data_IF_046754878100
#
_entry.id   IF_046754878100
#
_cell.length_a   1.000
_cell.length_b   1.000
_cell.length_c   1.000
_cell.angle_alpha   90.00
_cell.angle_beta   90.00
_cell.angle_gamma   90.00
#
_symmetry.space_group_name_H-M   'P 1'
#
loop_
_entity.id
_entity.type
_entity.pdbx_description
1 polymer ?
#
# COMPACT_ATOMS: atom_id res chain seq x y z
N UNK A 1 3.29 -20.28 -16.85
CA UNK A 1 3.86 -19.90 -15.99
C UNK A 1 3.42 -18.95 -15.12
N UNK A 2 3.50 -19.02 -14.55
CA UNK A 2 3.30 -18.62 -13.38
C UNK A 2 3.16 -17.46 -13.78
N UNK A 3 2.66 -16.41 -12.39
CA UNK A 3 2.62 -15.58 -12.46
C UNK A 3 3.67 -14.92 -11.15
N UNK A 4 4.25 -13.67 -11.72
CA UNK A 4 4.78 -13.26 -10.61
C UNK A 4 4.61 -11.89 -9.95
N UNK A 5 3.02 -12.03 -9.84
CA UNK A 5 2.50 -10.75 -8.98
C UNK A 5 1.87 -11.77 -7.66
N UNK A 6 2.32 -11.01 -6.79
CA UNK A 6 1.29 -11.76 -5.45
C UNK A 6 -0.29 -11.39 -5.62
N UNK A 7 -0.64 -12.28 -5.19
CA UNK A 7 -2.13 -12.36 -4.94
C UNK A 7 -3.02 -11.48 -3.97
N UNK A 8 -2.06 -10.25 -3.76
CA UNK A 8 -3.12 -9.07 -2.71
C UNK A 8 -3.18 -8.17 -3.88
N UNK A 9 -4.37 -7.50 -3.28
CA UNK A 9 -4.92 -6.51 -3.96
C UNK A 9 -4.65 -5.15 -3.08
N UNK A 10 -4.20 -3.83 -3.56
CA UNK A 10 -4.52 -2.52 -2.58
C UNK A 10 -5.11 -1.68 -3.42
N UNK A 11 -6.00 -0.50 -2.40
CA UNK A 11 -6.45 1.01 -2.73
C UNK A 11 -5.95 1.60 -2.01
N UNK A 12 -4.38 1.82 -2.37
CA UNK A 12 -3.19 2.31 -1.73
C UNK A 12 -3.25 3.82 -2.02
N UNK A 13 -3.56 4.15 -3.64
CA UNK A 13 -3.34 5.45 -4.60
C UNK A 13 -4.99 5.75 -3.50
N UNK A 14 -5.58 4.94 -4.14
CA UNK A 14 -6.95 5.60 -3.92
C UNK A 14 -6.97 6.19 -2.70
N UNK A 15 -6.68 5.70 -1.67
CA UNK A 15 -6.67 6.04 -0.35
C UNK A 15 -6.22 7.61 -0.12
N UNK A 16 -4.74 7.13 -0.61
CA UNK A 16 -3.82 8.56 -0.85
C UNK A 16 -4.62 9.84 -1.39
N UNK A 17 -5.29 9.65 -2.32
CA UNK A 17 -5.97 11.04 -3.14
C UNK A 17 -7.04 10.95 -2.33
N UNK A 18 -7.90 10.46 -1.31
CA UNK A 18 -9.18 10.35 -0.44
C UNK A 18 -8.64 11.44 0.23
N UNK A 19 -7.45 11.20 1.10
CA UNK A 19 -6.53 11.76 2.21
C UNK A 19 -5.88 12.94 1.91
N UNK A 20 -6.35 14.03 0.96
CA UNK A 20 -5.74 15.13 1.11
C UNK A 20 -4.77 14.96 -0.20
N UNK A 21 -5.12 14.19 -1.17
CA UNK A 21 -3.79 14.35 -2.21
C UNK A 21 -2.70 13.91 -1.66
N UNK A 22 -2.41 13.05 -0.46
CA UNK A 22 -1.43 12.40 -0.63
C UNK A 22 -0.16 12.32 -1.29
N UNK A 23 1.15 12.77 -1.29
CA UNK A 23 2.00 12.01 -2.26
C UNK A 23 2.38 11.08 -1.77
N UNK A 24 3.33 9.93 -3.00
CA UNK A 24 3.76 8.82 -2.60
C UNK A 24 4.98 9.11 -1.76
N UNK A 25 5.65 9.95 -1.90
CA UNK A 25 6.93 10.66 -0.97
C UNK A 25 6.40 10.98 0.55
N UNK A 26 5.30 11.67 0.56
CA UNK A 26 4.83 11.54 1.97
C UNK A 26 3.94 10.03 2.47
N UNK A 27 3.50 9.62 1.86
CA UNK A 27 3.27 8.43 2.25
C UNK A 27 4.21 7.50 2.61
N UNK A 28 5.78 7.68 2.03
CA UNK A 28 6.79 6.59 2.04
C UNK A 28 7.37 6.92 3.27
N UNK A 29 7.50 8.02 3.68
CA UNK A 29 8.03 9.38 4.51
C UNK A 29 7.32 8.38 5.98
N UNK A 30 6.00 8.59 6.07
CA UNK A 30 4.99 8.32 7.06
C UNK A 30 5.23 6.99 7.54
N UNK A 31 5.31 5.97 6.52
CA UNK A 31 5.52 4.33 6.91
C UNK A 31 7.28 4.01 7.04
N UNK A 32 7.68 5.19 7.30
CA UNK A 32 9.21 4.35 7.06
C UNK A 32 9.89 3.83 6.06
N UNK A 33 9.27 4.01 4.62
CA UNK A 33 10.15 2.92 3.15
C UNK A 33 10.26 4.23 2.20
N UNK A 34 11.26 3.71 1.21
CA UNK A 34 11.41 4.39 0.51
C UNK A 34 10.04 4.86 -0.53
N UNK A 35 10.17 6.00 -1.39
CA UNK A 35 8.79 6.49 -2.39
C UNK A 35 8.79 5.02 -3.37
N UNK A 36 10.04 4.40 -3.93
CA UNK A 36 10.23 3.60 -5.19
C UNK A 36 8.90 2.29 -4.33
N UNK A 37 9.44 1.80 -2.71
CA UNK A 37 8.61 1.12 -2.23
C UNK A 37 7.01 0.88 -2.51
N UNK A 38 6.54 1.93 -2.38
CA UNK A 38 5.31 2.88 -2.47
C UNK A 38 4.80 2.38 -4.18
N UNK A 39 5.53 2.97 -4.68
CA UNK A 39 5.11 2.49 -6.10
C UNK A 39 5.23 1.23 -6.57
N UNK A 40 5.73 0.97 -6.13
CA UNK A 40 5.78 -0.82 -6.32
C UNK A 40 4.61 -1.95 -5.56
N UNK A 41 4.33 -1.21 -4.34
CA UNK A 41 3.45 -1.66 -3.47
C UNK A 41 1.90 -1.35 -4.19
N UNK A 42 1.75 -0.03 -4.81
CA UNK A 42 1.00 0.36 -5.23
C UNK A 42 0.11 -0.14 -6.90
N UNK A 43 1.70 -0.90 -7.63
CA UNK A 43 1.84 -1.11 -9.09
C UNK A 43 1.34 -2.53 -8.85
N UNK A 44 1.27 -3.19 -7.59
CA UNK A 44 0.80 -4.73 -7.01
C UNK A 44 1.81 -5.48 -7.46
N UNK A 45 3.20 -4.98 -7.43
CA UNK A 45 4.74 -5.99 -7.80
C UNK A 45 5.34 -6.54 -6.46
N UNK A 46 4.85 -5.87 -5.29
CA UNK A 46 5.21 -6.17 -4.08
C UNK A 46 4.11 -6.13 -3.00
N UNK A 47 4.70 -7.12 -2.10
CA UNK A 47 3.59 -6.99 -0.99
C UNK A 47 4.30 -6.70 0.28
N UNK A 48 3.81 -5.35 0.96
CA UNK A 48 4.68 -5.10 1.83
C UNK A 48 4.55 -6.19 2.89
N UNK A 49 5.51 -5.72 3.74
CA UNK A 49 5.57 -5.86 5.15
C UNK A 49 4.28 -6.01 6.06
N UNK A 50 4.11 -7.08 6.66
CA UNK A 50 3.23 -7.26 7.77
C UNK A 50 3.04 -5.55 8.57
N UNK A 51 4.26 -5.51 9.20
CA UNK A 51 4.54 -3.90 9.98
C UNK A 51 4.10 -2.67 9.31
N UNK A 52 4.56 -2.86 7.47
CA UNK A 52 4.65 -1.55 6.92
C UNK A 52 2.87 -1.81 6.36
N UNK A 53 2.45 -2.80 6.13
CA UNK A 53 1.01 -2.75 5.86
C UNK A 53 0.21 -2.25 6.95
N UNK A 54 0.63 -2.90 8.23
CA UNK A 54 -0.13 -1.92 9.30
C UNK A 54 0.00 -0.31 9.35
N UNK A 55 0.74 0.06 9.41
CA UNK A 55 1.49 1.00 8.97
C UNK A 55 0.39 2.35 8.07
N UNK A 56 0.58 1.30 7.31
CA UNK A 56 -0.32 1.78 6.32
C UNK A 56 -1.89 2.42 6.27
N UNK A 57 -2.53 1.07 7.35
CA UNK A 57 -3.94 0.99 7.75
C UNK A 57 -3.81 2.20 8.63
N UNK A 58 -2.76 2.90 9.47
CA UNK A 58 -2.81 3.61 10.65
C UNK A 58 -2.88 4.45 10.18
N UNK A 59 -2.01 5.32 9.08
CA UNK A 59 -1.82 6.48 8.19
C UNK A 59 -3.45 6.58 7.69
N UNK A 60 -3.98 5.98 7.18
CA UNK A 60 -5.16 6.20 6.88
C UNK A 60 -6.60 6.32 7.76
N UNK A 61 -6.09 5.81 8.69
CA UNK A 61 -7.26 5.16 9.88
C UNK A 61 -8.09 4.61 9.35
N UNK A 62 -7.96 3.39 8.87
CA UNK A 62 -8.55 2.70 8.56
C UNK A 62 -8.72 1.01 8.32
N UNK A 63 -9.05 0.07 8.66
CA UNK A 63 -9.00 -1.73 9.05
C UNK A 63 -7.77 -1.94 7.94
N UNK A 64 -6.99 -3.00 7.87
CA UNK A 64 -6.61 -3.50 7.35
C UNK A 64 -6.50 -4.05 5.87
N UNK A 65 -8.11 -4.51 6.27
CA UNK A 65 -8.61 -5.02 5.37
C UNK A 65 -9.60 -4.19 3.78
N UNK A 66 -9.31 -2.65 4.42
CA UNK A 66 -9.74 -1.88 3.15
C UNK A 66 -8.68 -1.22 2.96
N UNK A 67 -7.09 -1.61 2.76
CA UNK A 67 -6.17 -0.95 2.06
C UNK A 67 -6.07 -2.33 0.75
N UNK A 68 -5.97 -3.78 1.89
CA UNK A 68 -5.51 -5.02 0.78
C UNK A 68 -6.40 -5.95 0.79
N UNK A 69 -6.54 -6.69 -0.11
CA UNK A 69 -7.78 -7.68 -0.28
C UNK A 69 -6.58 -8.77 -1.05
N UNK A 70 -7.53 -9.86 -1.21
CA UNK A 70 -6.93 -11.27 -1.56
C UNK A 70 -7.51 -11.17 -2.40
N UNK A 71 -6.89 -11.59 -4.11
CA UNK A 71 -7.10 -11.87 -5.31
C UNK A 71 -7.30 -13.60 -5.59
N UNK A 72 -8.18 -14.53 -5.17
CA UNK A 72 -8.24 -15.95 -5.06
C UNK A 72 -8.02 -16.34 -6.60
#
# INVERSE_FOLDING_TARGET
MMTKRPPITNRVRELRELHGHMSQAELAKAIGVTRQTVIAIEQGRYSPSLESAFRISRVFDVGLEEVFGWEA
#
